data_IF_004504569618
#
_entry.id   IF_004504569618
#
_cell.length_a   1.000
_cell.length_b   1.000
_cell.length_c   1.000
_cell.angle_alpha   90.00
_cell.angle_beta   90.00
_cell.angle_gamma   90.00
#
_symmetry.space_group_name_H-M   'P 1'
#
loop_
_entity.id
_entity.type
_entity.pdbx_description
1 polymer ?
#
# COMPACT_ATOMS: atom_id res chain seq x y z
N UNK A 1 -2.75 12.91 -46.70
CA UNK A 1 -3.92 12.66 -45.86
C UNK A 1 -3.19 11.96 -44.84
N UNK A 2 -3.55 12.00 -43.85
CA UNK A 2 -3.47 10.89 -42.61
C UNK A 2 -4.16 10.10 -42.32
N UNK A 3 -3.75 8.48 -42.53
CA UNK A 3 -4.92 7.84 -42.43
C UNK A 3 -5.73 7.70 -41.18
N UNK A 4 -7.02 8.31 -41.53
CA UNK A 4 -7.31 7.93 -40.16
C UNK A 4 -7.63 6.69 -39.61
N UNK A 5 -6.84 6.26 -38.01
CA UNK A 5 -7.25 5.56 -37.54
C UNK A 5 -8.88 4.71 -37.47
N UNK A 6 -9.15 4.00 -38.13
CA UNK A 6 -10.87 3.45 -37.59
C UNK A 6 -10.90 2.58 -36.13
N UNK A 7 -11.51 3.86 -35.45
CA UNK A 7 -12.23 3.07 -33.86
C UNK A 7 -13.09 2.35 -34.21
N UNK A 8 -13.36 1.83 -32.64
CA UNK A 8 -14.84 0.80 -32.91
C UNK A 8 -16.12 2.36 -33.09
N UNK A 9 -15.23 3.56 -32.85
CA UNK A 9 -16.38 4.67 -32.46
C UNK A 9 -16.56 5.45 -34.32
N UNK A 10 -15.63 5.41 -34.41
CA UNK A 10 -15.50 5.84 -35.86
C UNK A 10 -15.89 4.87 -36.99
N UNK A 11 -16.27 3.72 -36.59
CA UNK A 11 -16.85 2.56 -37.53
C UNK A 11 -18.17 2.72 -37.65
N UNK A 12 -18.47 2.96 -36.73
CA UNK A 12 -19.80 3.03 -35.96
C UNK A 12 -20.43 4.10 -36.65
N UNK A 13 -19.62 5.46 -37.11
CA UNK A 13 -19.88 6.96 -37.37
C UNK A 13 -19.93 6.66 -39.27
N UNK A 14 -18.98 6.07 -39.40
CA UNK A 14 -18.89 5.37 -40.55
C UNK A 14 -20.14 5.02 -41.53
N UNK A 15 -20.56 4.35 -40.38
CA UNK A 15 -21.78 2.94 -41.02
C UNK A 15 -23.17 4.28 -41.06
N UNK A 16 -23.10 4.92 -39.78
CA UNK A 16 -24.32 5.66 -40.06
C UNK A 16 -23.86 6.87 -40.96
N UNK A 17 -22.95 7.37 -41.26
CA UNK A 17 -22.68 8.93 -41.84
C UNK A 17 -22.97 7.38 -43.85
N UNK A 18 -22.53 6.62 -44.23
CA UNK A 18 -22.99 5.92 -45.42
C UNK A 18 -24.44 5.25 -45.03
N UNK A 19 -25.63 5.04 -44.32
CA UNK A 19 -26.65 4.64 -44.60
C UNK A 19 -27.25 5.96 -44.50
N UNK A 20 -27.33 7.45 -44.14
CA UNK A 20 -27.73 8.62 -44.36
C UNK A 20 -27.43 9.00 -45.88
N UNK A 21 -25.88 8.74 -46.24
CA UNK A 21 -25.98 9.24 -47.70
C UNK A 21 -26.38 8.24 -48.58
N UNK A 22 -26.65 7.39 -48.42
CA UNK A 22 -27.12 6.09 -48.86
C UNK A 22 -28.92 6.65 -49.11
N UNK A 23 -29.20 6.93 -47.49
CA UNK A 23 -31.18 7.40 -47.61
C UNK A 23 -31.39 8.61 -48.72
N UNK A 24 -30.37 9.83 -48.46
CA UNK A 24 -30.34 10.99 -49.53
C UNK A 24 -29.64 11.30 -51.01
N UNK A 25 -30.04 9.61 -51.76
CA UNK A 25 -28.78 9.88 -52.80
C UNK A 25 -27.88 10.25 -53.07
N UNK A 26 -26.95 9.73 -52.39
CA UNK A 26 -25.62 10.10 -52.56
C UNK A 26 -24.40 9.39 -52.50
N UNK A 27 -23.79 9.39 -53.78
CA UNK A 27 -23.21 8.31 -53.85
C UNK A 27 -21.84 7.85 -53.17
N UNK A 28 -21.70 6.95 -52.20
CA UNK A 28 -20.64 6.66 -51.05
C UNK A 28 -21.32 4.90 -51.00
N UNK A 29 -20.13 3.99 -51.31
CA UNK A 29 -20.32 2.75 -50.69
C UNK A 29 -21.92 2.02 -50.47
N UNK A 30 -22.87 2.88 -51.70
CA UNK A 30 -23.91 2.12 -50.81
C UNK A 30 -24.12 0.63 -51.66
N UNK A 31 -23.60 0.23 -52.52
CA UNK A 31 -23.81 -1.10 -52.84
C UNK A 31 -23.26 -1.88 -52.17
N UNK A 32 -21.83 -1.47 -51.11
CA UNK A 32 -21.25 -2.42 -49.85
C UNK A 32 -22.07 -2.40 -48.65
N UNK A 33 -23.11 -1.26 -48.70
CA UNK A 33 -23.57 -1.15 -47.24
C UNK A 33 -25.22 -2.03 -47.51
N UNK A 34 -25.63 -1.93 -48.96
CA UNK A 34 -27.03 -2.90 -49.23
C UNK A 34 -26.60 -4.43 -49.20
N UNK A 35 -25.53 -4.84 -50.08
CA UNK A 35 -24.97 -6.39 -49.70
C UNK A 35 -24.88 -6.69 -48.15
N UNK A 36 -24.28 -5.68 -47.21
CA UNK A 36 -23.73 -6.18 -46.06
C UNK A 36 -25.26 -6.27 -45.35
N UNK A 37 -26.14 -5.27 -45.18
CA UNK A 37 -27.47 -5.27 -44.78
C UNK A 37 -28.69 -6.57 -45.50
N UNK A 38 -28.42 -7.24 -46.58
CA UNK A 38 -28.95 -8.16 -46.83
C UNK A 38 -28.55 -9.30 -46.95
N UNK A 39 -27.23 -9.54 -46.14
CA UNK A 39 -26.22 -10.63 -45.78
C UNK A 39 -27.03 -10.88 -44.39
N UNK A 40 -27.53 -9.90 -43.86
CA UNK A 40 -27.84 -9.96 -42.24
C UNK A 40 -29.52 -9.94 -42.26
N UNK A 41 -30.13 -10.44 -42.86
CA UNK A 41 -31.55 -10.33 -43.16
C UNK A 41 -32.69 -10.85 -42.02
N UNK A 42 -32.04 -11.93 -41.63
CA UNK A 42 -32.77 -12.93 -40.31
C UNK A 42 -32.44 -11.86 -38.54
N UNK A 43 -33.48 -11.31 -38.36
CA UNK A 43 -33.74 -10.35 -37.38
C UNK A 43 -33.29 -10.90 -35.96
N UNK A 44 -33.74 -12.48 -36.33
CA UNK A 44 -33.40 -13.26 -34.85
C UNK A 44 -31.62 -12.89 -34.63
N UNK A 45 -31.03 -12.70 -35.41
CA UNK A 45 -29.26 -13.50 -35.56
C UNK A 45 -28.77 -11.38 -35.22
N UNK A 46 -27.84 -11.55 -34.26
CA UNK A 46 -27.19 -10.13 -34.16
C UNK A 46 -26.92 -9.44 -35.09
N UNK A 47 -26.35 -9.97 -36.10
CA UNK A 47 -26.38 -8.62 -36.94
C UNK A 47 -27.47 -8.73 -37.93
N UNK A 48 -28.99 -9.44 -37.70
CA UNK A 48 -29.97 -9.30 -38.31
C UNK A 48 -30.41 -7.60 -37.66
N UNK A 49 -30.29 -7.65 -35.99
CA UNK A 49 -31.24 -7.17 -35.96
C UNK A 49 -30.15 -5.46 -35.77
N UNK A 50 -29.30 -5.55 -35.78
CA UNK A 50 -28.27 -4.09 -36.45
C UNK A 50 -28.80 -3.72 -37.83
N UNK A 51 -28.74 -4.58 -38.41
CA UNK A 51 -29.27 -4.41 -40.47
C UNK A 51 -30.62 -3.88 -40.10
N UNK A 52 -31.36 -4.48 -39.68
CA UNK A 52 -32.81 -3.62 -39.16
C UNK A 52 -32.73 -2.06 -39.16
N UNK A 53 -32.28 -2.48 -38.03
CA UNK A 53 -32.06 -0.54 -37.68
C UNK A 53 -30.98 0.27 -38.35
N UNK A 54 -30.30 -0.05 -38.75
CA UNK A 54 -29.18 0.99 -39.93
C UNK A 54 -30.40 1.19 -40.83
N UNK A 55 -31.19 -0.16 -41.47
CA UNK A 55 -32.13 0.47 -42.93
C UNK A 55 -33.08 1.26 -42.17
N UNK A 56 -33.79 1.33 -40.97
CA UNK A 56 -34.97 2.20 -40.54
C UNK A 56 -34.33 3.81 -40.46
N UNK A 57 -33.32 3.51 -39.69
CA UNK A 57 -31.89 5.07 -39.62
C UNK A 57 -32.15 5.62 -41.13
N UNK A 58 -31.78 4.88 -42.46
CA UNK A 58 -31.51 5.09 -43.67
C UNK A 58 -32.83 5.53 -44.33
N UNK A 59 -34.02 5.00 -43.57
CA UNK A 59 -35.17 5.53 -44.52
C UNK A 59 -35.64 6.55 -43.85
N UNK A 60 -35.18 7.05 -42.62
CA UNK A 60 -36.09 8.26 -41.84
C UNK A 60 -35.44 9.51 -42.48
N UNK A 61 -36.32 10.45 -42.55
CA UNK A 61 -36.30 11.99 -42.71
C UNK A 61 -35.04 12.76 -42.76
N UNK A 62 -34.67 13.82 -42.97
CA UNK A 62 -33.83 15.19 -42.37
C UNK A 62 -34.25 15.08 -40.78
N UNK A 63 -35.29 15.94 -41.08
CA UNK A 63 -35.83 16.42 -39.79
C UNK A 63 -36.02 15.36 -38.57
N UNK A 64 -36.59 14.19 -38.88
CA UNK A 64 -36.13 12.99 -37.94
C UNK A 64 -35.36 12.58 -37.40
N UNK A 65 -34.32 12.90 -38.02
CA UNK A 65 -33.04 12.07 -38.02
C UNK A 65 -32.24 13.34 -36.93
N UNK A 66 -32.36 14.50 -37.37
CA UNK A 66 -32.37 15.63 -36.07
C UNK A 66 -32.85 15.73 -34.71
N UNK A 67 -34.38 15.45 -34.70
CA UNK A 67 -34.95 15.63 -33.26
C UNK A 67 -34.63 13.89 -32.97
N UNK A 68 -34.09 12.65 -33.69
CA UNK A 68 -33.83 11.76 -32.90
C UNK A 68 -32.23 12.16 -32.79
N UNK A 69 -31.40 12.84 -32.85
CA UNK A 69 -29.78 13.43 -32.27
C UNK A 69 -29.14 12.79 -33.51
N UNK A 70 -29.66 12.29 -34.33
CA UNK A 70 -28.32 11.55 -35.34
C UNK A 70 -27.50 12.61 -36.16
N UNK A 71 -28.21 13.49 -36.01
CA UNK A 71 -27.61 14.72 -37.14
C UNK A 71 -27.13 15.63 -35.91
N UNK A 72 -25.76 16.53 -36.12
CA UNK A 72 -25.52 17.75 -35.64
C UNK A 72 -26.21 18.56 -36.26
N UNK A 73 -27.25 19.78 -35.88
CA UNK A 73 -27.44 20.73 -36.94
C UNK A 73 -26.72 21.62 -37.23
N UNK A 74 -25.40 22.07 -36.14
CA UNK A 74 -24.32 22.97 -36.20
C UNK A 74 -23.66 22.99 -36.99
N UNK A 75 -22.99 21.44 -36.82
CA UNK A 75 -21.72 21.02 -37.80
C UNK A 75 -22.37 20.76 -38.99
N UNK A 76 -23.54 19.84 -39.56
CA UNK A 76 -24.45 19.38 -40.38
C UNK A 76 -23.53 18.10 -40.73
N UNK A 77 -23.24 17.75 -39.17
CA UNK A 77 -22.40 16.38 -39.82
C UNK A 77 -23.25 15.28 -38.93
N UNK A 78 -23.56 14.04 -39.31
CA UNK A 78 -24.04 12.98 -38.74
C UNK A 78 -23.51 12.41 -37.31
N UNK A 79 -23.93 13.10 -36.16
CA UNK A 79 -23.23 12.52 -35.06
C UNK A 79 -23.30 10.94 -35.09
N UNK A 80 -22.61 10.52 -34.53
CA UNK A 80 -22.60 8.99 -34.24
C UNK A 80 -22.42 9.37 -32.48
N UNK A 81 -23.64 9.87 -32.57
CA UNK A 81 -24.11 9.54 -31.19
C UNK A 81 -25.09 8.41 -31.04
N UNK A 82 -24.43 8.04 -31.21
CA UNK A 82 -25.32 7.18 -30.17
C UNK A 82 -24.80 5.71 -30.39
N UNK A 83 -24.00 5.20 -30.27
CA UNK A 83 -23.06 4.14 -29.39
C UNK A 83 -24.72 3.72 -28.93
N UNK A 84 -24.28 4.53 -27.51
CA UNK A 84 -25.49 4.55 -26.46
C UNK A 84 -27.14 3.57 -27.36
N UNK A 85 -27.63 4.43 -28.14
CA UNK A 85 -28.99 4.09 -28.54
C UNK A 85 -28.98 2.64 -29.45
N UNK A 86 -27.64 2.10 -30.16
CA UNK A 86 -27.34 0.39 -30.52
C UNK A 86 -27.09 -0.10 -29.63
N UNK A 87 -26.38 0.06 -28.29
CA UNK A 87 -26.39 -0.91 -27.41
C UNK A 87 -27.57 -0.89 -26.79
N UNK A 88 -28.48 0.03 -26.36
CA UNK A 88 -29.81 -0.14 -25.54
C UNK A 88 -30.57 -1.33 -26.25
N UNK A 89 -30.62 -0.73 -27.72
CA UNK A 89 -31.26 -2.44 -28.85
C UNK A 89 -30.77 -3.55 -28.83
N UNK A 90 -29.56 -3.39 -28.87
CA UNK A 90 -28.97 -5.05 -29.41
C UNK A 90 -27.66 -5.13 -28.14
N UNK A 91 -27.89 -4.78 -27.21
CA UNK A 91 -26.53 -4.66 -25.79
C UNK A 91 -25.02 -4.65 -26.21
N UNK A 92 -24.28 -4.47 -25.58
CA UNK A 92 -22.82 -3.72 -26.01
C UNK A 92 -21.95 -4.81 -25.95
N UNK A 93 -22.01 -5.75 -25.61
CA UNK A 93 -21.33 -7.05 -26.19
C UNK A 93 -21.19 -7.69 -27.35
N UNK A 94 -22.87 -7.39 -27.71
CA UNK A 94 -23.42 -7.70 -29.53
C UNK A 94 -22.50 -7.00 -30.56
N UNK A 95 -22.71 -5.49 -30.36
CA UNK A 95 -22.29 -4.47 -30.96
C UNK A 95 -20.79 -4.28 -30.72
N UNK A 96 -20.30 -4.60 -29.86
CA UNK A 96 -18.56 -5.18 -29.90
C UNK A 96 -18.34 -6.17 -31.23
N UNK A 97 -18.73 -7.49 -30.59
CA UNK A 97 -18.82 -8.50 -31.70
C UNK A 97 -18.93 -7.94 -32.90
N UNK A 98 -19.79 -7.29 -33.77
CA UNK A 98 -20.57 -7.25 -35.00
C UNK A 98 -19.31 -5.89 -35.69
N UNK A 99 -18.69 -4.88 -34.27
CA UNK A 99 -17.72 -3.90 -34.86
C UNK A 99 -16.88 -4.73 -34.96
N UNK A 100 -16.30 -5.61 -34.94
CA UNK A 100 -15.14 -6.70 -34.52
C UNK A 100 -14.92 -7.44 -35.93
N UNK A 101 -16.34 -7.09 -36.99
CA UNK A 101 -16.34 -7.84 -38.01
C UNK A 101 -15.46 -7.59 -39.07
N UNK A 102 -14.40 -7.32 -38.94
CA UNK A 102 -12.98 -6.96 -40.13
C UNK A 102 -13.39 -7.22 -41.89
N UNK A 103 -14.54 -8.32 -41.76
CA UNK A 103 -15.16 -8.56 -43.46
C UNK A 103 -15.96 -7.07 -43.79
N UNK A 104 -16.97 -7.38 -42.91
CA UNK A 104 -18.08 -6.14 -43.10
C UNK A 104 -17.52 -4.90 -42.71
N UNK A 105 -16.50 -4.61 -42.29
CA UNK A 105 -15.99 -2.91 -42.45
C UNK A 105 -15.15 -2.97 -43.54
N UNK A 106 -14.51 -3.80 -44.25
CA UNK A 106 -13.40 -4.01 -45.28
C UNK A 106 -14.23 -3.89 -46.47
N UNK A 107 -15.55 -4.87 -46.61
CA UNK A 107 -16.66 -4.42 -47.86
C UNK A 107 -17.13 -3.40 -47.94
N UNK A 108 -17.37 -2.72 -46.92
CA UNK A 108 -18.25 -0.99 -46.74
C UNK A 108 -16.99 0.07 -46.50
N UNK A 109 -16.03 -0.05 -46.25
CA UNK A 109 -14.41 0.82 -46.46
C UNK A 109 -13.48 -0.08 -46.67
N UNK A 110 -13.59 -0.23 -47.95
CA UNK A 110 -12.15 -0.81 -48.95
C UNK A 110 -10.86 -0.31 -47.86
N UNK A 111 -10.74 1.16 -48.20
CA UNK A 111 -9.76 2.02 -47.80
C UNK A 111 -9.65 2.45 -46.54
N UNK A 112 -10.58 1.54 -46.06
CA UNK A 112 -10.25 1.67 -43.96
C UNK A 112 -9.03 0.80 -43.56
N UNK A 113 -8.10 1.53 -43.01
CA UNK A 113 -7.26 0.70 -41.68
C UNK A 113 -8.00 0.25 -40.87
N UNK A 114 -8.05 -0.66 -40.76
CA UNK A 114 -8.95 -1.17 -39.41
C UNK A 114 -8.00 -1.00 -38.33
N UNK A 115 -8.06 -0.49 -37.33
CA UNK A 115 -6.74 -0.39 -35.83
C UNK A 115 -7.65 -1.98 -35.49
N UNK A 116 -6.78 -2.73 -35.45
CA UNK A 116 -6.65 -4.22 -34.91
C UNK A 116 -7.18 -3.73 -33.31
N UNK A 117 -8.11 -4.06 -32.80
CA UNK A 117 -8.45 -3.89 -31.28
C UNK A 117 -6.85 -3.81 -30.41
N UNK A 118 -6.74 -2.43 -30.23
CA UNK A 118 -5.89 -2.02 -29.18
C UNK A 118 -6.26 -2.32 -27.76
N UNK A 119 -4.98 -3.49 -27.40
CA UNK A 119 -5.22 -3.24 -25.63
C UNK A 119 -5.47 -2.23 -25.09
N UNK A 120 -6.55 -2.20 -24.10
CA UNK A 120 -6.27 -0.89 -23.10
C UNK A 120 -4.75 -1.11 -22.16
N UNK A 121 -4.29 -2.20 -22.50
CA UNK A 121 -3.36 -2.58 -21.49
C UNK A 121 -1.90 -1.12 -21.51
N UNK A 122 -1.06 -1.02 -21.23
CA UNK A 122 -0.09 0.43 -21.23
C UNK A 122 0.90 -0.26 -21.48
N UNK A 123 1.31 -0.52 -22.68
CA UNK A 123 2.69 -1.66 -23.54
C UNK A 123 3.33 -0.23 -23.59
N UNK A 124 4.60 -0.46 -23.27
CA UNK A 124 5.61 -0.19 -23.04
C UNK A 124 6.80 -0.98 -23.97
N UNK A 125 7.87 -0.12 -24.70
CA UNK A 125 8.91 -0.85 -25.60
C UNK A 125 10.26 -1.52 -24.88
N UNK A 126 10.23 -2.67 -24.51
CA UNK A 126 11.41 -3.25 -24.12
C UNK A 126 12.00 -2.17 -23.18
N UNK A 127 12.90 -1.21 -23.07
CA UNK A 127 13.68 -1.01 -22.30
C UNK A 127 13.51 0.76 -21.78
N UNK A 128 12.36 1.09 -22.73
CA UNK A 128 11.99 2.39 -22.39
C UNK A 128 11.44 3.17 -21.21
N UNK A 129 11.79 3.82 -20.46
CA UNK A 129 11.59 3.81 -19.16
C UNK A 129 12.59 3.84 -18.24
N UNK A 130 13.77 3.11 -18.55
CA UNK A 130 14.93 2.54 -17.73
C UNK A 130 15.49 3.89 -17.09
N UNK A 131 15.69 5.09 -17.25
CA UNK A 131 15.79 6.23 -16.63
C UNK A 131 14.84 6.72 -15.98
N UNK A 132 14.22 6.63 -15.73
CA UNK A 132 12.94 7.24 -14.80
C UNK A 132 13.53 6.78 -13.15
N UNK A 133 14.25 7.39 -12.72
CA UNK A 133 14.22 7.43 -10.80
C UNK A 133 12.61 7.30 -10.20
N UNK A 134 12.89 6.17 -9.03
CA UNK A 134 11.87 5.99 -8.12
C UNK A 134 11.60 7.32 -7.63
N UNK A 135 10.77 7.49 -7.39
CA UNK A 135 10.27 8.74 -6.88
C UNK A 135 9.76 7.92 -5.32
N UNK A 136 9.62 9.38 -3.68
CA UNK A 136 9.41 8.70 -2.58
C UNK A 136 8.69 9.88 -2.07
N UNK A 137 7.82 9.14 -1.47
CA UNK A 137 7.23 9.73 -0.06
C UNK A 137 8.21 10.34 0.86
N UNK A 138 9.06 10.06 1.17
CA UNK A 138 9.94 9.91 2.12
C UNK A 138 11.66 9.55 1.42
N UNK A 139 12.29 10.20 0.87
CA UNK A 139 13.61 9.74 -0.28
C UNK A 139 14.06 8.25 0.77
N UNK A 140 14.16 7.48 0.22
CA UNK A 140 15.14 6.20 0.56
C UNK A 140 14.43 5.23 1.80
N UNK A 141 13.28 5.84 1.92
CA UNK A 141 12.80 5.20 3.41
C UNK A 141 11.44 4.88 2.70
N UNK A 142 10.27 6.21 1.82
CA UNK A 142 8.83 5.23 1.62
C UNK A 142 8.65 5.79 0.27
N UNK A 143 8.83 4.41 -0.27
CA UNK A 143 8.75 4.87 -2.39
C UNK A 143 7.00 5.42 -2.45
N UNK A 144 6.82 6.23 -3.32
CA UNK A 144 5.67 6.69 -3.82
C UNK A 144 4.49 5.67 -4.52
N UNK A 145 3.68 5.53 -4.24
CA UNK A 145 2.49 4.45 -5.40
C UNK A 145 2.93 3.34 -4.95
N UNK A 146 3.38 3.37 -3.65
CA UNK A 146 3.74 1.66 -3.26
C UNK A 146 2.68 0.90 -2.14
N UNK A 147 2.58 -0.40 -2.15
CA UNK A 147 2.50 -0.76 -1.08
C UNK A 147 2.79 -1.04 -0.20
N UNK A 148 3.70 -0.79 1.41
CA UNK A 148 4.72 -0.86 2.50
C UNK A 148 3.99 -1.19 3.81
N UNK A 149 5.01 -1.73 4.51
CA UNK A 149 4.40 -2.53 5.93
C UNK A 149 5.34 -1.83 6.85
N UNK A 150 5.32 -1.83 8.42
CA UNK A 150 5.74 -1.33 9.39
C UNK A 150 5.23 -2.72 10.21
N UNK A 151 6.27 -3.67 10.55
CA UNK A 151 6.13 -4.70 11.62
C UNK A 151 6.34 -4.95 12.71
N UNK A 152 6.09 -5.61 14.05
CA UNK A 152 7.37 -6.19 14.87
C UNK A 152 6.34 -6.00 16.25
N UNK A 153 6.85 -6.48 16.94
CA UNK A 153 5.87 -7.21 18.59
C UNK A 153 5.12 -5.87 18.96
N UNK A 154 4.18 -6.55 20.07
CA UNK A 154 3.25 -5.40 20.35
C UNK A 154 4.03 -4.52 21.06
N UNK A 155 3.62 -3.10 21.41
CA UNK A 155 4.52 -2.04 22.16
C UNK A 155 5.34 -1.58 21.64
N UNK A 156 6.15 -2.03 20.49
CA UNK A 156 7.48 -1.59 19.62
C UNK A 156 7.23 -0.10 19.54
N UNK A 157 6.80 0.66 19.37
CA UNK A 157 7.16 2.02 18.79
C UNK A 157 6.38 2.20 17.36
N UNK A 158 5.59 0.85 16.91
CA UNK A 158 5.31 0.90 15.32
C UNK A 158 4.43 2.12 14.48
N UNK A 159 3.38 2.33 15.55
CA UNK A 159 2.28 3.78 15.83
C UNK A 159 2.59 4.56 15.83
N UNK A 160 3.76 5.10 16.60
CA UNK A 160 4.45 6.30 16.87
C UNK A 160 5.46 6.56 15.75
N UNK A 161 5.94 5.61 15.16
CA UNK A 161 6.45 5.58 14.09
C UNK A 161 5.46 5.79 12.75
N UNK A 162 4.78 5.36 12.19
CA UNK A 162 3.60 5.66 11.49
C UNK A 162 3.02 7.09 11.87
N UNK A 163 2.73 7.80 12.85
CA UNK A 163 2.14 8.77 13.18
C UNK A 163 3.51 10.08 12.75
N UNK A 164 4.27 9.52 13.07
CA UNK A 164 5.39 10.60 12.79
C UNK A 164 5.72 10.98 11.48
N UNK A 165 5.80 9.71 10.31
CA UNK A 165 5.91 9.87 9.13
C UNK A 165 4.83 10.94 8.55
N UNK A 166 3.54 10.26 8.68
CA UNK A 166 2.13 10.97 8.03
C UNK A 166 2.53 12.44 8.82
N UNK A 167 2.93 12.88 10.06
CA UNK A 167 2.78 14.18 10.31
C UNK A 167 4.23 14.91 9.32
N UNK A 168 4.95 14.38 9.26
CA UNK A 168 6.49 15.01 8.54
C UNK A 168 6.05 15.43 6.84
N UNK A 169 5.24 14.24 6.16
CA UNK A 169 4.35 13.86 5.07
C UNK A 169 3.36 15.12 5.10
N UNK A 170 2.11 15.38 5.52
CA UNK A 170 1.81 16.52 5.99
C UNK A 170 1.99 17.71 6.13
N UNK A 171 2.77 17.77 7.12
CA UNK A 171 3.46 19.15 7.23
C UNK A 171 4.43 19.37 5.97
N UNK A 172 4.92 18.51 5.27
CA UNK A 172 6.31 18.61 4.52
C UNK A 172 8.00 18.82 4.85
N UNK A 173 7.76 18.50 6.34
CA UNK A 173 9.13 18.77 6.68
C UNK A 173 10.19 17.58 7.00
N UNK A 174 11.28 17.69 6.20
CA UNK A 174 12.42 16.46 6.39
C UNK A 174 11.88 15.42 7.45
N UNK A 175 12.44 14.19 7.19
CA UNK A 175 12.56 13.54 8.49
C UNK A 175 13.93 12.51 7.89
N UNK A 176 14.23 12.25 9.60
CA UNK A 176 15.69 12.22 9.63
C UNK A 176 16.46 12.50 8.47
N UNK A 177 16.69 13.69 7.98
CA UNK A 177 17.08 14.75 7.59
C UNK A 177 16.89 14.30 6.01
N UNK A 178 16.13 13.20 5.53
CA UNK A 178 15.40 13.34 4.28
C UNK A 178 14.60 14.11 3.48
N UNK A 179 14.36 14.44 2.62
CA UNK A 179 13.45 15.28 1.81
C UNK A 179 12.35 14.04 1.75
N UNK A 180 11.22 14.70 2.46
CA UNK A 180 9.36 14.60 2.35
C UNK A 180 9.02 14.81 1.11
N UNK A 181 8.42 14.15 0.40
CA UNK A 181 7.13 15.17 -0.55
C UNK A 181 5.94 15.54 0.08
N UNK A 182 5.64 16.38 0.39
CA UNK A 182 4.55 17.46 1.16
C UNK A 182 3.46 16.92 0.62
N UNK A 183 2.20 16.38 1.30
CA UNK A 183 0.65 15.86 1.20
C UNK A 183 -0.04 15.53 1.82
N UNK A 184 -1.42 15.79 1.83
CA UNK A 184 -2.46 15.23 2.49
C UNK A 184 -2.08 13.60 3.15
N UNK A 185 -2.67 13.62 4.07
CA UNK A 185 -2.36 11.74 4.83
C UNK A 185 -3.89 11.56 5.19
N UNK A 186 -4.22 10.79 4.90
CA UNK A 186 -5.31 9.52 5.22
C UNK A 186 -4.94 8.86 6.32
N UNK A 187 -5.29 8.83 7.80
CA UNK A 187 -4.76 8.01 8.65
C UNK A 187 -6.29 6.96 9.12
N UNK A 188 -6.12 5.78 8.77
CA UNK A 188 -7.22 4.61 9.49
C UNK A 188 -6.85 4.38 11.27
N UNK A 189 -7.29 4.61 11.64
CA UNK A 189 -6.93 3.92 13.28
C UNK A 189 -8.23 3.18 13.62
N UNK A 190 -7.48 2.08 12.95
CA UNK A 190 -8.66 0.84 13.41
C UNK A 190 -8.80 0.52 14.55
N UNK A 191 -8.24 0.71 15.63
CA UNK A 191 -8.32 0.51 17.19
C UNK A 191 -9.40 1.36 17.49
N UNK A 192 -9.35 2.77 17.14
CA UNK A 192 -10.23 3.94 17.70
C UNK A 192 -9.62 4.48 18.71
N UNK A 193 -9.96 5.71 19.35
CA UNK A 193 -9.97 6.39 20.55
C UNK A 193 -9.14 7.27 20.50
N UNK A 194 -8.34 7.55 21.54
CA UNK A 194 -7.91 9.01 21.74
C UNK A 194 -6.28 9.04 21.17
N UNK A 195 -5.55 7.95 21.18
CA UNK A 195 -4.37 7.51 21.47
C UNK A 195 -3.36 8.27 19.78
N UNK A 196 -4.29 8.08 18.62
CA UNK A 196 -3.61 8.91 18.21
C UNK A 196 -3.61 10.34 17.34
N UNK A 197 -4.92 11.00 18.02
CA UNK A 197 -4.96 12.44 18.01
C UNK A 197 -3.48 13.06 19.34
N UNK A 198 -3.78 12.10 20.22
CA UNK A 198 -2.52 12.94 21.76
C UNK A 198 -1.08 12.49 20.54
N UNK A 199 -0.62 11.83 19.93
CA UNK A 199 0.77 11.22 19.34
C UNK A 199 0.53 12.43 18.06
N UNK A 200 -0.12 12.86 17.23
CA UNK A 200 0.01 14.31 16.60
C UNK A 200 0.07 15.28 17.24
N UNK A 201 -0.91 15.46 18.31
CA UNK A 201 -0.80 16.85 19.23
C UNK A 201 0.63 16.79 19.63
N UNK A 202 1.24 15.78 20.16
CA UNK A 202 2.63 16.09 20.91
C UNK A 202 3.33 16.15 19.58
N UNK A 203 3.58 15.67 18.39
CA UNK A 203 4.09 15.92 17.65
C UNK A 203 4.46 17.78 17.18
N UNK A 204 3.01 17.99 17.14
CA UNK A 204 2.82 19.63 16.77
C UNK A 204 3.78 20.28 17.76
N UNK A 205 3.56 20.00 19.21
CA UNK A 205 4.17 20.49 20.04
C UNK A 205 5.84 20.70 20.21
N UNK A 206 6.36 19.24 19.65
CA UNK A 206 7.39 19.71 20.04
C UNK A 206 8.21 19.58 18.41
N UNK A 207 7.55 20.22 17.44
CA UNK A 207 8.15 20.45 16.03
C UNK A 207 7.64 21.77 16.05
N UNK A 208 6.80 22.47 16.66
CA UNK A 208 5.96 24.16 16.71
C UNK A 208 5.08 24.27 15.51
N UNK A 209 4.47 23.07 14.74
CA UNK A 209 4.11 23.08 13.32
C UNK A 209 2.46 22.43 13.45
N UNK A 210 1.35 22.85 13.23
CA UNK A 210 0.26 21.80 12.63
C UNK A 210 0.40 21.56 11.62
N UNK A 211 -0.74 20.49 11.92
CA UNK A 211 -0.43 19.06 10.75
C UNK A 211 -2.03 19.13 9.92
N UNK A 212 -2.27 20.27 9.42
CA UNK A 212 -4.38 20.37 9.35
C UNK A 212 -3.94 19.30 7.96
N UNK A 213 -2.93 19.09 7.26
CA UNK A 213 -3.55 18.09 6.09
C UNK A 213 -3.34 16.52 6.82
N UNK A 214 -3.53 16.74 7.79
CA UNK A 214 -3.83 14.72 8.11
C UNK A 214 -4.77 14.71 8.93
N UNK A 215 -5.74 13.54 8.14
CA UNK A 215 -7.16 13.11 8.17
C UNK A 215 -7.18 11.74 8.56
N UNK A 216 -8.06 11.70 9.68
CA UNK A 216 -8.75 10.69 10.62
C UNK A 216 -9.57 9.91 10.69
N UNK A 217 -9.93 8.40 9.97
CA UNK A 217 -10.94 7.52 10.07
C UNK A 217 -10.93 7.01 11.70
N UNK A 218 -11.27 7.13 12.33
CA UNK A 218 -11.32 6.80 13.74
C UNK A 218 -12.40 5.00 13.51
N UNK A 219 -12.83 4.37 12.70
CA UNK A 219 -12.42 3.19 12.98
C UNK A 219 -11.93 2.44 11.76
N UNK A 220 -12.30 1.27 11.88
CA UNK A 220 -11.40 -0.10 10.93
C UNK A 220 -12.29 0.41 9.65
N UNK A 221 -11.30 0.01 8.41
CA UNK A 221 -11.98 0.25 7.10
C UNK A 221 -11.16 -0.98 6.89
N UNK A 222 -12.05 -1.90 5.89
CA UNK A 222 -11.52 -3.64 5.66
C UNK A 222 -11.52 -3.24 3.73
N UNK A 223 -10.35 -3.23 3.18
CA UNK A 223 -9.91 -3.35 2.27
C UNK A 223 -10.27 -4.46 1.49
N UNK A 224 -10.64 -5.82 2.22
CA UNK A 224 -10.87 -6.88 1.52
C UNK A 224 -12.49 -6.81 1.40
N UNK A 225 -13.31 -5.48 1.50
CA UNK A 225 -14.58 -5.38 0.71
C UNK A 225 -14.54 -4.33 -0.18
N UNK A 226 -15.35 -4.29 -1.06
CA UNK A 226 -14.92 -3.43 -2.35
C UNK A 226 -15.75 -2.08 -1.59
N UNK A 227 -16.83 -2.25 -0.79
CA UNK A 227 -17.28 -0.65 -0.38
C UNK A 227 -16.60 -0.14 0.51
N UNK A 228 -15.56 -0.85 1.37
CA UNK A 228 -15.00 0.10 2.20
C UNK A 228 -13.81 0.29 0.93
N UNK A 229 -12.99 -0.19 0.44
CA UNK A 229 -12.55 0.15 -0.72
C UNK A 229 -12.94 1.71 -1.63
N UNK A 230 -13.99 1.73 -2.03
CA UNK A 230 -14.57 2.42 -2.33
C UNK A 230 -14.97 3.99 -1.34
N UNK A 231 -14.69 3.98 0.15
CA UNK A 231 -15.50 4.75 0.53
C UNK A 231 -13.30 5.62 0.75
N UNK A 232 -12.80 4.89 1.05
CA UNK A 232 -11.43 5.22 1.13
C UNK A 232 -11.10 6.57 0.01
N UNK A 233 -11.55 5.31 -1.60
CA UNK A 233 -11.15 6.68 -2.78
C UNK A 233 -11.64 7.52 -2.16
N UNK A 234 -12.89 7.59 -1.79
CA UNK A 234 -14.06 8.53 -2.10
C UNK A 234 -13.41 9.76 -0.73
N UNK A 235 -12.87 9.24 0.69
CA UNK A 235 -12.45 10.23 0.92
C UNK A 235 -11.08 10.55 0.63
N UNK A 236 -10.32 10.17 0.15
CA UNK A 236 -8.79 10.80 -0.36
C UNK A 236 -9.21 11.69 -1.56
N UNK A 237 -10.47 11.34 -2.58
CA UNK A 237 -11.37 12.71 -3.31
C UNK A 237 -11.58 13.76 -2.48
N UNK A 238 -12.40 13.82 -1.84
CA UNK A 238 -12.79 14.84 -0.89
C UNK A 238 -11.42 15.75 -0.07
N UNK A 239 -10.80 14.79 0.42
CA UNK A 239 -9.68 15.76 1.06
C UNK A 239 -8.37 16.54 0.05
N UNK A 240 -8.20 15.95 -0.98
CA UNK A 240 -7.39 16.04 -2.31
C UNK A 240 -8.58 17.78 -2.38
N UNK A 241 -9.81 17.43 -2.77
CA UNK A 241 -10.89 18.79 -2.91
C UNK A 241 -10.66 19.75 -2.01
N UNK A 242 -10.16 19.83 -0.51
CA UNK A 242 -10.62 20.49 0.42
C UNK A 242 -8.94 21.02 0.78
N UNK A 243 -8.00 20.23 0.78
CA UNK A 243 -6.79 20.81 1.18
C UNK A 243 -5.83 21.26 -0.38
N UNK A 244 -6.91 20.97 -1.51
CA UNK A 244 -5.87 21.39 -2.78
C UNK A 244 -4.73 21.02 -3.02
N UNK A 245 -4.27 19.44 -2.67
CA UNK A 245 -3.53 19.05 -2.44
C UNK A 245 -3.55 17.57 -2.79
N UNK A 246 -2.70 16.57 -3.45
CA UNK A 246 -3.41 14.99 -3.65
C UNK A 246 -2.68 14.45 -2.47
N UNK A 247 -3.54 13.30 -1.83
CA UNK A 247 -3.24 12.66 -0.55
C UNK A 247 -2.02 11.80 -1.28
N UNK A 248 -1.10 11.94 -0.27
CA UNK A 248 0.33 11.29 -0.69
C UNK A 248 0.39 9.59 0.43
N UNK A 249 -0.15 9.92 1.42
CA UNK A 249 -0.22 8.48 1.84
C UNK A 249 -1.72 8.13 2.94
N UNK A 250 -2.13 6.79 2.63
CA UNK A 250 -3.08 6.29 3.37
C UNK A 250 -2.31 5.16 4.30
N UNK A 251 -3.06 4.96 5.28
CA UNK A 251 -2.03 4.71 6.89
C UNK A 251 -2.92 3.78 7.31
N UNK A 252 -3.02 2.44 7.31
CA UNK A 252 -3.62 1.26 8.00
C UNK A 252 -3.11 1.02 8.83
N UNK A 253 -3.65 1.56 10.12
CA UNK A 253 -3.03 0.89 11.77
C UNK A 253 -4.36 0.65 12.69
N UNK A 254 -4.39 -0.85 12.65
CA UNK A 254 -3.43 -1.79 11.98
C UNK A 254 -4.55 -3.19 11.16
N UNK A 255 -3.64 -3.32 10.91
CA UNK A 255 -3.75 -4.93 9.67
C UNK A 255 -5.01 -5.62 10.67
N UNK A 256 -4.82 -6.25 11.71
CA UNK A 256 -5.95 -7.07 12.66
C UNK A 256 -6.95 -6.86 12.43
N UNK A 257 -7.00 -4.81 12.95
CA UNK A 257 -8.37 -5.10 13.07
C UNK A 257 -8.95 -4.34 11.69
N UNK A 258 -8.39 -4.08 10.29
CA UNK A 258 -8.78 -3.76 9.35
C UNK A 258 -9.04 -5.32 8.49
N UNK A 259 -9.04 -6.52 9.28
CA UNK A 259 -8.82 -7.31 8.58
C UNK A 259 -10.61 -7.98 8.32
N UNK A 260 -11.65 -7.36 9.09
CA UNK A 260 -12.83 -7.21 8.53
C UNK A 260 -13.63 -8.86 9.23
N UNK A 261 -12.85 -9.94 9.92
CA UNK A 261 -12.83 -10.77 10.49
C UNK A 261 -12.44 -12.23 9.91
N UNK A 262 -11.76 -12.01 8.40
CA UNK A 262 -11.42 -12.82 7.81
C UNK A 262 -9.96 -13.69 8.58
N UNK A 263 -9.17 -14.78 7.93
CA UNK A 263 -8.30 -15.26 8.36
C UNK A 263 -6.90 -14.58 7.81
N UNK A 264 -6.28 -13.91 8.61
CA UNK A 264 -4.84 -13.52 8.74
C UNK A 264 -3.65 -14.57 7.72
N UNK A 265 -3.86 -15.96 8.13
CA UNK A 265 -3.26 -16.96 7.69
C UNK A 265 -3.55 -17.50 6.68
N UNK A 266 -4.71 -17.29 5.89
CA UNK A 266 -5.28 -17.25 4.64
C UNK A 266 -4.94 -16.84 3.49
N UNK A 267 -4.36 -18.12 2.63
CA UNK A 267 -3.57 -16.67 1.68
C UNK A 267 -4.64 -16.19 0.19
N UNK A 268 -6.22 -16.62 0.63
CA UNK A 268 -7.27 -16.17 -0.17
C UNK A 268 -7.49 -15.08 0.07
N UNK A 269 -8.15 -14.67 1.54
CA UNK A 269 -8.30 -13.69 2.60
C UNK A 269 -7.16 -12.43 1.81
N UNK A 270 -5.83 -12.87 2.60
CA UNK A 270 -4.98 -12.05 2.67
C UNK A 270 -4.14 -11.61 0.68
N UNK A 271 -4.78 -12.16 -0.20
CA UNK A 271 -5.03 -12.02 -1.86
C UNK A 271 -5.82 -10.45 -1.87
N UNK A 272 -7.19 -10.76 -0.98
CA UNK A 272 -8.40 -10.14 -1.57
C UNK A 272 -8.14 -8.68 -0.46
N UNK A 273 -7.65 -8.51 0.69
CA UNK A 273 -6.76 -7.54 1.57
C UNK A 273 -5.78 -6.50 0.64
N UNK A 274 -4.44 -7.36 -0.01
CA UNK A 274 -3.95 -7.07 -1.00
C UNK A 274 -4.28 -6.16 -1.96
N UNK A 275 -5.29 -7.04 -2.74
CA UNK A 275 -5.95 -6.21 -3.92
C UNK A 275 -6.99 -4.87 -3.84
N UNK A 276 -7.25 -4.75 -2.86
CA UNK A 276 -8.18 -3.54 -2.03
C UNK A 276 -7.04 -2.71 -1.81
N UNK A 277 -5.66 -3.17 -1.23
CA UNK A 277 -4.93 -2.01 -0.90
C UNK A 277 -4.28 -1.54 -2.35
N UNK A 278 -4.03 -2.37 -3.29
CA UNK A 278 -3.77 -1.61 -4.66
C UNK A 278 -4.71 -1.14 -5.32
N UNK A 279 -5.73 -1.43 -5.11
CA UNK A 279 -7.11 -0.16 -6.09
C UNK A 279 -7.13 0.86 -5.36
N UNK A 280 -6.62 1.46 -3.66
CA UNK A 280 -6.93 2.33 -3.19
C UNK A 280 -5.27 3.08 -4.17
N UNK A 281 -3.94 2.07 -3.88
CA UNK A 281 -3.50 3.17 -4.19
C UNK A 281 -3.28 3.31 -5.76
N UNK A 282 -3.87 2.55 -6.99
CA UNK A 282 -3.98 2.83 -8.08
C UNK A 282 -5.16 3.64 -8.31
N UNK A 283 -6.02 4.17 -7.64
CA UNK A 283 -7.15 5.27 -7.83
C UNK A 283 -6.88 6.32 -7.11
N UNK A 284 -5.74 6.14 -5.88
CA UNK A 284 -5.48 7.71 -5.56
C UNK A 284 -4.24 7.80 -6.01
N UNK A 285 -3.08 7.17 -6.32
CA UNK A 285 -1.89 7.85 -6.26
C UNK A 285 -0.88 7.32 -5.21
N UNK A 286 -1.73 7.60 -4.01
CA UNK A 286 -1.40 7.66 -2.47
C UNK A 286 -0.08 6.37 -2.44
N UNK A 287 0.72 6.30 -1.57
CA UNK A 287 1.44 5.21 -1.03
C UNK A 287 0.87 4.75 0.06
N UNK A 288 0.30 3.37 0.31
CA UNK A 288 -0.67 2.55 1.81
C UNK A 288 0.41 2.14 1.96
N UNK A 289 0.29 2.50 3.65
CA UNK A 289 1.17 1.61 4.35
C UNK A 289 0.45 0.92 5.54
N UNK A 290 0.61 -0.21 6.00
CA UNK A 290 0.27 -1.29 6.66
C UNK A 290 0.90 -1.69 7.97
N UNK A 291 0.16 -1.29 9.18
CA UNK A 291 1.14 -1.20 10.61
C UNK A 291 0.65 -2.73 10.79
N UNK A 292 1.19 -3.54 11.19
CA UNK A 292 1.14 -5.14 11.89
C UNK A 292 1.74 -5.28 12.77
N UNK A 293 1.75 -6.93 13.33
CA UNK A 293 2.08 -7.28 14.16
C UNK A 293 3.00 -8.47 13.81
N UNK A 294 4.63 -8.27 14.53
CA UNK A 294 4.73 -9.53 13.89
C UNK A 294 4.18 -11.18 14.76
N UNK A 295 4.43 -12.30 14.32
CA UNK A 295 3.61 -13.41 15.25
C UNK A 295 4.79 -13.65 16.20
N UNK A 296 4.61 -14.43 16.64
CA UNK A 296 4.96 -15.21 18.22
C UNK A 296 6.18 -15.31 18.07
N UNK A 297 6.85 -15.97 17.40
CA UNK A 297 8.82 -16.30 16.81
C UNK A 297 8.72 -15.31 15.95
N UNK A 298 9.28 -14.53 16.32
CA UNK A 298 10.27 -13.13 15.68
C UNK A 298 11.52 -13.67 14.83
N UNK A 299 11.80 -14.90 14.83
CA UNK A 299 12.72 -15.62 14.26
C UNK A 299 11.92 -16.20 12.85
N UNK A 300 10.91 -16.33 12.59
CA UNK A 300 10.09 -16.11 10.93
C UNK A 300 9.51 -14.91 10.63
N UNK A 301 9.74 -13.96 10.87
CA UNK A 301 9.26 -12.56 10.64
C UNK A 301 8.04 -11.79 10.60
N UNK A 302 7.00 -11.25 9.93
CA UNK A 302 5.84 -11.32 10.42
C UNK A 302 4.74 -12.22 10.15
N UNK A 303 3.88 -11.92 11.24
CA UNK A 303 2.97 -13.22 11.45
C UNK A 303 2.10 -13.64 9.89
N UNK A 304 1.90 -12.91 9.13
CA UNK A 304 1.22 -12.69 8.15
C UNK A 304 1.73 -14.05 6.54
N UNK A 305 0.49 -14.60 5.67
CA UNK A 305 1.07 -15.05 4.32
C UNK A 305 2.31 -14.90 4.15
N UNK A 306 3.15 -15.67 3.98
CA UNK A 306 4.17 -15.41 2.58
C UNK A 306 4.30 -14.22 1.53
N UNK A 307 2.38 -14.88 1.01
CA UNK A 307 2.04 -13.86 0.13
C UNK A 307 1.69 -12.24 0.56
N UNK A 308 1.53 -11.78 1.62
CA UNK A 308 1.68 -10.64 2.25
C UNK A 308 3.04 -9.73 2.12
N UNK A 309 3.95 -10.19 1.99
CA UNK A 309 5.47 -9.89 2.25
C UNK A 309 5.78 -9.90 0.91
N UNK A 310 5.47 -10.55 0.08
CA UNK A 310 5.87 -10.76 -1.50
C UNK A 310 5.10 -10.04 -2.18
N UNK A 311 3.80 -9.21 -1.95
CA UNK A 311 3.49 -8.38 -2.32
C UNK A 311 3.74 -6.88 -1.92
N UNK A 312 4.39 -6.42 -0.87
CA UNK A 312 5.15 -5.62 -0.49
C UNK A 312 6.27 -4.93 -1.66
N UNK A 313 6.37 -3.67 -1.61
CA UNK A 313 7.69 -2.68 -2.50
C UNK A 313 8.60 -2.80 -1.07
N UNK A 314 8.17 -2.02 0.00
CA UNK A 314 8.79 -2.20 1.02
C UNK A 314 8.80 -2.49 2.44
N UNK A 315 9.74 -2.89 3.08
CA UNK A 315 8.94 -3.61 4.81
C UNK A 315 10.03 -3.27 5.44
N UNK A 316 9.98 -3.08 6.56
CA UNK A 316 10.38 -2.53 7.96
C UNK A 316 9.82 -2.84 8.90
N UNK A 317 10.94 -3.41 10.09
CA UNK A 317 10.93 -4.19 11.21
C UNK A 317 10.77 -3.33 12.10
N UNK A 318 10.13 -2.77 13.18
CA UNK A 318 10.64 -1.74 14.05
C UNK A 318 10.31 -2.59 15.58
N UNK A 319 11.72 -2.81 16.04
CA UNK A 319 11.82 -3.31 18.08
C UNK A 319 12.23 -1.97 18.31
N UNK A 320 11.71 -2.13 20.07
CA UNK A 320 12.43 -1.25 21.35
C UNK A 320 13.65 -1.72 21.11
N UNK A 321 14.33 -0.71 21.66
CA UNK A 321 16.02 -1.13 21.84
C UNK A 321 16.29 -0.80 23.18
N UNK A 322 16.00 -2.37 23.93
CA UNK A 322 16.20 -2.14 25.47
C UNK A 322 14.99 -2.13 26.56
N UNK A 323 15.08 -1.97 27.14
CA UNK A 323 13.71 -1.44 28.48
C UNK A 323 13.69 0.42 28.13
N UNK A 324 14.62 0.97 27.34
CA UNK A 324 14.71 2.55 26.81
C UNK A 324 13.20 3.16 26.26
N UNK A 325 13.08 4.12 26.24
CA UNK A 325 12.37 4.93 24.77
C UNK A 325 12.95 5.37 23.52
N UNK A 326 13.21 3.81 23.24
CA UNK A 326 14.47 4.25 21.88
C UNK A 326 13.19 3.03 20.79
N UNK A 327 13.54 3.28 19.51
CA UNK A 327 12.75 2.13 18.54
C UNK A 327 14.30 1.99 17.81
N UNK A 328 14.25 0.33 17.52
CA UNK A 328 14.88 0.43 16.13
C UNK A 328 14.28 -0.26 15.01
N UNK A 329 14.55 1.26 13.92
CA UNK A 329 14.31 0.07 12.54
C UNK A 329 15.56 -0.08 11.70
N UNK A 330 14.61 -1.19 11.39
CA UNK A 330 15.24 -1.93 9.91
C UNK A 330 14.48 -2.18 9.14
N UNK A 331 14.95 -1.82 7.38
CA UNK A 331 14.45 -2.45 6.65
C UNK A 331 14.87 -3.76 6.20
N UNK A 332 13.59 -4.18 5.94
CA UNK A 332 13.44 -6.22 5.36
C UNK A 332 13.34 -6.42 4.38
N UNK A 333 13.10 -5.38 3.44
CA UNK A 333 12.38 -5.58 1.92
C UNK A 333 12.77 -3.85 1.66
N UNK A 334 13.45 -3.94 0.38
CA UNK A 334 13.07 -2.64 -0.62
C UNK A 334 13.53 -3.18 -1.80
N UNK A 335 12.04 -3.27 -2.73
CA UNK A 335 12.23 -3.65 -3.84
C UNK A 335 12.77 -2.60 -5.19
N UNK A 336 13.56 -2.97 -5.72
CA UNK A 336 13.96 -1.40 -7.23
C UNK A 336 14.87 -0.71 -6.61
N UNK A 337 15.55 -0.59 -4.97
CA UNK A 337 16.59 0.21 -4.50
C UNK A 337 17.49 -0.60 -3.57
N UNK A 338 17.98 0.27 -2.53
CA UNK A 338 19.32 -0.47 -1.93
C UNK A 338 18.43 -0.14 -0.59
N UNK A 339 18.63 -1.23 0.28
CA UNK A 339 17.94 -0.99 1.86
C UNK A 339 18.56 -0.15 2.77
N UNK A 340 18.21 0.94 2.99
CA UNK A 340 18.61 1.75 4.16
C UNK A 340 19.12 1.15 5.50
N UNK A 341 20.02 1.81 5.63
CA UNK A 341 20.85 1.09 6.62
C UNK A 341 19.76 0.96 8.19
N UNK A 342 20.02 0.38 9.32
CA UNK A 342 19.67 0.06 10.42
C UNK A 342 20.01 1.32 11.50
N UNK A 343 18.82 1.31 11.77
CA UNK A 343 19.15 3.18 13.12
C UNK A 343 18.10 3.10 14.24
N UNK A 344 18.34 3.37 15.07
CA UNK A 344 17.67 3.56 16.16
C UNK A 344 17.23 4.78 16.25
N UNK A 345 16.12 5.36 16.97
CA UNK A 345 15.13 6.84 17.22
C UNK A 345 14.79 6.49 18.58
N UNK A 346 15.24 7.64 19.26
CA UNK A 346 14.98 7.83 20.60
C UNK A 346 13.30 8.60 20.51
N UNK A 347 12.82 8.13 21.75
CA UNK A 347 11.19 8.84 21.71
C UNK A 347 11.43 9.73 23.19
N UNK A 348 10.68 11.04 22.42
CA UNK A 348 10.57 11.81 23.80
C UNK A 348 9.26 11.97 24.46
N UNK A 349 8.86 11.69 25.27
CA UNK A 349 7.56 12.07 26.78
C UNK A 349 6.94 14.07 26.44
N UNK A 350 6.52 14.07 25.64
CA UNK A 350 5.56 15.61 25.76
C UNK A 350 4.35 15.20 26.52
N UNK A 351 4.01 16.49 27.72
CA UNK A 351 3.12 16.51 28.41
C UNK A 351 1.93 17.46 27.38
N UNK A 352 0.71 16.80 27.14
CA UNK A 352 -0.38 17.80 26.43
C UNK A 352 -1.56 18.25 27.30
N UNK A 353 -1.89 18.11 28.46
CA UNK A 353 -3.13 18.87 28.99
C UNK A 353 -2.93 17.86 30.27
N UNK A 354 -3.46 18.60 31.34
CA UNK A 354 -3.95 18.27 32.32
C UNK A 354 -5.65 17.69 32.89
N UNK A 355 -5.63 16.67 33.02
CA UNK A 355 -7.34 16.58 32.96
C UNK A 355 -8.15 16.18 34.08
N UNK A 356 -9.05 16.11 34.01
CA UNK A 356 -10.69 16.28 35.27
C UNK A 356 -9.91 16.16 36.79
N UNK A 357 -8.83 14.72 36.44
CA UNK A 357 -8.74 14.55 37.92
C UNK A 357 -7.49 15.31 38.45
N UNK A 358 -6.93 15.81 37.88
CA UNK A 358 -5.62 16.86 37.65
C UNK A 358 -4.46 16.48 37.55
N UNK A 359 -4.37 15.24 36.75
CA UNK A 359 -3.59 14.13 36.00
C UNK A 359 -2.58 14.67 34.81
N UNK A 360 -1.76 15.16 34.64
CA UNK A 360 -0.81 15.40 33.50
C UNK A 360 -0.83 14.13 32.55
N UNK A 361 -1.74 13.94 31.61
CA UNK A 361 -1.61 13.75 30.44
C UNK A 361 -0.44 13.92 29.55
N UNK A 362 0.18 12.53 28.68
CA UNK A 362 1.39 12.63 28.72
C UNK A 362 1.58 12.00 27.34
N UNK A 363 2.28 12.08 25.77
CA UNK A 363 2.51 11.33 25.12
C UNK A 363 3.96 11.24 24.57
N UNK A 364 4.33 10.16 23.47
CA UNK A 364 5.57 10.42 23.35
C UNK A 364 5.46 10.59 21.78
N UNK A 365 6.77 11.07 21.93
CA UNK A 365 7.20 11.77 19.77
C UNK A 365 8.20 11.12 19.54
N UNK A 366 8.18 10.72 18.12
CA UNK A 366 9.95 9.74 17.54
C UNK A 366 10.45 11.10 17.64
N UNK A 367 11.55 10.66 17.98
CA UNK A 367 12.61 12.26 17.49
C UNK A 367 12.91 11.83 15.72
N UNK A 368 13.27 12.70 15.19
CA UNK A 368 13.94 12.15 13.79
C UNK A 368 15.46 12.24 13.29
N UNK A 369 15.90 12.81 14.19
CA UNK A 369 17.68 12.20 14.61
C UNK A 369 18.12 10.73 14.91
N UNK A 370 19.17 10.66 13.66
CA UNK A 370 18.82 9.02 13.80
C UNK A 370 20.21 8.93 14.52
N UNK A 371 20.34 7.20 15.55
CA UNK A 371 21.38 7.09 15.58
C UNK A 371 22.11 5.85 15.48
N UNK A 372 23.58 5.23 15.85
CA UNK A 372 23.51 4.02 15.69
C UNK A 372 22.73 3.10 16.77
N UNK A 373 21.92 2.37 16.61
CA UNK A 373 21.51 0.92 17.36
C UNK A 373 22.69 0.66 18.33
N UNK A 374 22.18 0.31 19.33
CA UNK A 374 23.06 -0.34 20.31
C UNK A 374 23.43 -1.92 19.73
N UNK A 375 24.61 -2.33 20.09
CA UNK A 375 24.75 -3.57 19.67
C UNK A 375 24.09 -4.40 20.53
N UNK A 376 23.50 -5.15 20.08
CA UNK A 376 22.76 -6.37 21.24
C UNK A 376 24.31 -7.55 20.86
N UNK A 377 24.75 -7.27 22.67
CA UNK A 377 26.05 -8.72 22.19
C UNK A 377 25.38 -9.52 21.34
N UNK A 378 26.16 -10.21 20.32
CA UNK A 378 25.95 -11.52 19.53
C UNK A 378 25.87 -12.69 20.43
N UNK A 379 26.34 -12.62 21.24
CA UNK A 379 25.97 -13.61 22.75
C UNK A 379 24.22 -13.50 22.53
N UNK A 380 23.99 -12.65 22.58
CA UNK A 380 22.56 -12.45 22.98
C UNK A 380 21.53 -12.84 22.08
N UNK A 381 21.82 -12.75 21.06
CA UNK A 381 21.05 -13.06 19.53
C UNK A 381 20.05 -13.86 19.48
N UNK A 382 18.54 -13.76 19.97
CA UNK A 382 18.01 -15.23 19.95
C UNK A 382 17.40 -15.36 21.34
N UNK A 383 17.99 -14.95 22.39
CA UNK A 383 17.47 -15.20 23.67
C UNK A 383 16.04 -14.23 23.75
N UNK A 384 15.03 -14.92 24.88
CA UNK A 384 13.93 -14.27 24.96
C UNK A 384 14.26 -13.28 26.28
N UNK A 385 13.93 -12.45 26.42
CA UNK A 385 13.78 -11.37 27.65
C UNK A 385 14.68 -11.69 28.73
N UNK A 386 15.65 -10.75 28.57
CA UNK A 386 16.39 -10.99 30.33
C UNK A 386 16.03 -9.57 30.86
N UNK A 387 15.79 -10.02 31.64
CA UNK A 387 15.73 -8.68 33.04
C UNK A 387 17.41 -8.13 33.45
N UNK A 388 17.09 -6.77 33.63
CA UNK A 388 18.24 -5.98 34.21
C UNK A 388 18.83 -7.17 35.47
N UNK A 389 18.32 -7.78 35.72
CA UNK A 389 19.25 -8.68 37.01
C UNK A 389 19.40 -9.84 36.41
N UNK A 390 19.17 -10.22 35.40
CA UNK A 390 19.38 -11.45 33.98
C UNK A 390 21.08 -10.91 33.72
N UNK A 391 20.89 -9.49 33.35
CA UNK A 391 21.50 -8.96 32.40
C UNK A 391 22.99 -8.78 33.06
N UNK A 392 22.64 -8.00 34.80
CA UNK A 392 23.81 -7.83 35.47
C UNK A 392 24.55 -9.51 36.06
N UNK A 393 23.37 -10.57 36.03
CA UNK A 393 24.60 -11.57 36.70
C UNK A 393 25.50 -12.02 35.36
N UNK A 394 24.32 -12.12 33.89
CA UNK A 394 25.55 -12.36 32.60
C UNK A 394 26.29 -12.06 32.55
N UNK A 395 26.69 -10.75 32.81
CA UNK A 395 27.86 -9.92 32.21
C UNK A 395 28.58 -10.09 33.49
N UNK A 396 28.49 -10.13 35.26
CA UNK A 396 29.64 -10.43 35.77
C UNK A 396 30.36 -11.92 35.83
N UNK A 397 29.35 -12.83 35.55
CA UNK A 397 30.07 -14.28 34.87
C UNK A 397 31.09 -13.91 34.14
N UNK A 398 30.53 -13.34 32.91
CA UNK A 398 31.37 -13.06 31.57
C UNK A 398 32.66 -12.05 31.94
N UNK A 399 32.56 -11.29 32.67
CA UNK A 399 33.53 -10.42 32.98
C UNK A 399 34.68 -11.20 33.87
N UNK A 400 34.02 -11.79 34.72
CA UNK A 400 34.95 -12.70 35.27
C UNK A 400 35.70 -13.82 34.78
N UNK A 401 35.38 -14.47 33.39
CA UNK A 401 35.76 -15.14 32.70
C UNK A 401 36.78 -14.95 32.15
N UNK A 402 36.65 -13.38 31.66
CA UNK A 402 37.24 -12.69 30.57
C UNK A 402 39.04 -12.18 31.32
N UNK A 403 38.62 -12.04 32.82
CA UNK A 403 39.86 -11.57 33.93
C UNK A 403 40.60 -12.94 34.22
N UNK A 404 40.21 -14.11 34.18
CA UNK A 404 40.55 -15.21 34.32
C UNK A 404 40.41 -15.52 35.35
N UNK A 405 39.05 -15.08 36.74
CA UNK A 405 39.43 -15.13 37.88
C UNK A 405 37.92 -16.18 38.31
N UNK A 406 38.46 -17.18 39.14
CA UNK A 406 37.59 -18.16 39.84
C UNK A 406 36.07 -17.52 39.52
N UNK A 407 35.26 -18.37 38.69
CA UNK A 407 33.76 -18.15 38.60
C UNK A 407 32.63 -19.37 39.34
N UNK A 408 32.52 -19.09 40.24
CA UNK A 408 31.70 -19.98 41.09
C UNK A 408 30.22 -19.50 41.23
N UNK A 409 29.18 -20.20 42.28
CA UNK A 409 27.72 -19.66 42.53
C UNK A 409 28.28 -18.27 43.67
N UNK A 410 28.84 -18.86 44.40
CA UNK A 410 29.09 -18.14 45.75
C UNK A 410 30.20 -16.69 45.43
N UNK A 411 30.70 -17.26 44.80
CA UNK A 411 31.22 -15.31 44.33
C UNK A 411 30.86 -14.44 43.42
N UNK A 412 30.17 -15.35 42.62
CA UNK A 412 28.87 -14.43 41.25
C UNK A 412 28.38 -13.60 42.15
N UNK A 413 27.36 -14.05 43.06
CA UNK A 413 26.40 -14.00 44.13
C UNK A 413 27.00 -12.67 45.02
N UNK A 414 28.33 -12.85 45.35
CA UNK A 414 28.81 -11.77 46.34
C UNK A 414 29.17 -10.78 45.46
N UNK A 415 29.48 -10.69 44.46
CA UNK A 415 29.55 -9.86 43.16
C UNK A 415 28.73 -8.98 43.18
N UNK A 416 27.47 -9.39 43.07
CA UNK A 416 26.06 -8.85 42.66
C UNK A 416 25.47 -8.02 44.33
N UNK A 417 25.88 -8.99 44.91
CA UNK A 417 25.50 -8.03 46.36
C UNK A 417 25.96 -6.62 46.71
N UNK A 418 27.30 -6.53 45.95
CA UNK A 418 28.48 -5.47 46.43
C UNK A 418 28.38 -4.45 45.32
N UNK A 419 27.21 -4.74 44.14
CA UNK A 419 27.08 -3.79 42.87
C UNK A 419 25.41 -3.30 43.82
N UNK A 420 24.97 -3.33 44.83
CA UNK A 420 23.60 -3.44 45.06
C UNK A 420 22.44 -4.32 44.83
N UNK A 421 22.51 -5.33 44.25
CA UNK A 421 21.39 -6.06 43.60
C UNK A 421 20.76 -6.81 44.50
N UNK A 422 19.84 -7.18 44.96
CA UNK A 422 19.01 -8.25 45.76
C UNK A 422 18.98 -9.52 45.02
N UNK A 423 19.86 -10.19 45.85
CA UNK A 423 20.36 -11.89 45.14
C UNK A 423 19.50 -12.71 45.76
N UNK A 424 18.00 -12.47 46.44
CA UNK A 424 16.79 -13.28 46.04
C UNK A 424 16.60 -14.13 45.79
N UNK A 425 16.37 -14.36 44.65
CA UNK A 425 16.36 -14.47 42.84
C UNK A 425 17.20 -15.12 42.28
N UNK A 426 18.21 -14.96 42.90
CA UNK A 426 19.71 -15.61 42.40
C UNK A 426 19.77 -16.93 41.48
N UNK A 427 18.95 -17.80 42.15
CA UNK A 427 18.82 -19.32 41.65
C UNK A 427 18.05 -19.32 40.15
N UNK A 428 17.07 -18.46 40.22
CA UNK A 428 16.24 -18.53 39.32
C UNK A 428 16.47 -17.73 38.05
N UNK A 429 17.29 -16.39 38.25
CA UNK A 429 17.72 -15.80 36.93
C UNK A 429 19.06 -16.85 36.74
N UNK A 430 19.81 -17.76 37.35
CA UNK A 430 20.91 -18.25 36.97
C UNK A 430 20.41 -19.32 35.90
N UNK A 431 19.05 -20.14 36.74
CA UNK A 431 18.63 -21.25 35.88
C UNK A 431 18.56 -20.42 34.28
N UNK A 432 17.47 -19.75 34.56
CA UNK A 432 17.27 -19.01 33.03
C UNK A 432 17.95 -18.53 31.92
N UNK A 433 18.99 -18.00 32.66
CA UNK A 433 20.02 -18.09 31.83
C UNK A 433 21.19 -19.67 31.17
N UNK A 434 21.03 -20.86 32.00
CA UNK A 434 21.22 -22.09 31.88
C UNK A 434 20.37 -22.45 30.37
N UNK A 435 19.00 -22.39 30.66
CA UNK A 435 17.94 -23.22 30.06
C UNK A 435 17.80 -21.90 28.80
N UNK A 436 18.10 -20.81 28.44
CA UNK A 436 18.50 -19.83 27.03
C UNK A 436 20.34 -20.20 26.58
N UNK A 437 20.74 -20.85 27.37
CA UNK A 437 22.27 -21.35 26.73
C UNK A 437 23.19 -20.55 26.82
N UNK A 438 22.85 -19.66 27.57
CA UNK A 438 24.10 -18.51 27.70
C UNK A 438 25.05 -18.89 28.63
N UNK A 439 24.78 -19.74 29.96
CA UNK A 439 25.86 -19.92 31.00
C UNK A 439 25.83 -21.62 30.93
N UNK A 440 26.63 -22.14 30.98
CA UNK A 440 27.12 -23.56 31.21
C UNK A 440 27.38 -23.98 32.78
N UNK A 441 26.37 -24.73 33.37
CA UNK A 441 27.12 -24.73 34.75
C UNK A 441 27.77 -26.14 35.05
N UNK A 442 29.06 -26.61 35.02
CA UNK A 442 29.46 -27.73 35.75
C UNK A 442 29.91 -27.77 37.72
N UNK A 443 29.17 -28.69 38.08
CA UNK A 443 28.80 -28.09 39.64
C UNK A 443 28.78 -26.95 39.89
N UNK A 444 29.53 -26.69 40.40
CA UNK A 444 29.80 -25.02 41.14
C UNK A 444 30.30 -23.80 40.18
N UNK A 445 31.02 -24.56 39.18
CA UNK A 445 31.75 -23.64 38.30
C UNK A 445 31.05 -23.23 37.14
N UNK A 446 30.89 -21.78 37.08
CA UNK A 446 30.10 -20.84 35.82
C UNK A 446 30.89 -20.71 34.52
N UNK A 447 30.37 -21.03 33.56
CA UNK A 447 31.06 -20.57 32.33
C UNK A 447 29.92 -20.17 31.36
N UNK A 448 30.40 -19.10 30.41
CA UNK A 448 29.72 -18.89 29.35
C UNK A 448 30.29 -19.26 27.83
N UNK A 449 29.18 -19.68 27.39
CA UNK A 449 28.91 -20.46 25.68
C UNK A 449 30.00 -19.20 24.72
N UNK A 450 30.99 -19.76 24.38
CA UNK A 450 31.92 -18.98 23.26
C UNK A 450 31.11 -19.44 22.40
N UNK A 451 30.83 -18.60 20.91
CA UNK A 451 30.29 -18.26 19.40
C UNK A 451 31.30 -19.32 18.78
N UNK A 452 32.61 -19.50 19.07
CA UNK A 452 33.33 -20.08 18.46
C UNK A 452 33.76 -21.76 18.22
N UNK A 453 33.04 -22.34 18.83
CA UNK A 453 32.62 -23.76 18.93
C UNK A 453 31.83 -24.45 18.11
N UNK A 454 30.72 -23.33 17.42
CA UNK A 454 29.86 -24.09 16.43
C UNK A 454 30.50 -23.63 15.01
N UNK A 455 31.86 -23.89 15.02
CA UNK A 455 32.29 -24.11 13.46
C UNK A 455 33.54 -25.60 13.43
N UNK A 456 33.26 -26.87 13.80
CA UNK A 456 33.03 -27.93 13.00
C UNK A 456 32.55 -28.74 12.30
#
# INVERSE_FOLDING_TARGET
>A
MTDAVMTVETVSDALFSCSYLWAHGRNYNRTDLEKAIHQHKDPTTRYGKLAVRLKQIAEMPYEALCDAGYIDTDRKQMIIARRSVLVDEIGEEEMNLWLADTQLIQRVFPDATIDKKRSKLPLTRGSEGYNIRQDYVIKHILPAQSLCSIYGPSGSYKSFLAVSWACHIAAGSSWSGKKVERGAVLYVVGEGGVGVPRRIKAWEQVHGQQVDNLWLVNRPVFPVRESEVSEVILAARQITAECDMPVRLVVIDTLARCFGGNDENDARDMGAFIEGCDVIKQKTGATVLVVHHSGKDEAKGARDSSSFRAALDAEFNVKREGEGQALILSCTKMKDAEEPERKAYDLRTTELFTDEDGEMVCSLVVRDVPREAKEVDPELAGVEKLTDNHMALWQTIRSRIARGEPCNRAVIRDDLKATGINTKHFTRWLQKLIDDGLVIQDADLLTVKSLREVGN
#
